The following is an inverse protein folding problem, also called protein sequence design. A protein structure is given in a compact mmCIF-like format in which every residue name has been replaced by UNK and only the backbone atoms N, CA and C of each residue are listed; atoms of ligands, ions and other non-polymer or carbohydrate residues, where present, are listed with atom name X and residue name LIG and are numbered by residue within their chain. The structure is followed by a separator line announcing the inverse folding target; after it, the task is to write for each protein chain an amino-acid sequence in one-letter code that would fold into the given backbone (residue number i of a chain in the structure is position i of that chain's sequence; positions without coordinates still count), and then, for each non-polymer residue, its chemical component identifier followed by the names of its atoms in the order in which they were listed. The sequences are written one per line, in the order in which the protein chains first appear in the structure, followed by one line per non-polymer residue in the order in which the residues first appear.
data_IF_620754358081
#
_entry.id   IF_620754358081
#
_cell.length_a   1.000
_cell.length_b   1.000
_cell.length_c   1.000
_cell.angle_alpha   90.00
_cell.angle_beta   90.00
_cell.angle_gamma   90.00
#
_symmetry.space_group_name_H-M   'P 1'
#
loop_
_entity.id
_entity.type
_entity.pdbx_description
1 polymer ?
#
# COMPACT_ATOMS: atom_id res chain seq x y z
N UNK A 1 -6.68 -5.09 -1.79
CA UNK A 1 -5.73 -4.29 -2.52
C UNK A 1 -6.19 -3.63 -4.29
N UNK A 2 -6.62 -2.77 -4.35
CA UNK A 2 -7.04 -2.44 -6.12
C UNK A 2 -5.76 -2.82 -7.15
N UNK A 3 -4.95 -2.92 -6.50
CA UNK A 3 -3.35 -3.79 -7.32
C UNK A 3 -3.33 -5.17 -7.47
N UNK A 4 -4.55 -6.02 -6.87
CA UNK A 4 -4.19 -7.83 -6.57
C UNK A 4 -4.54 -7.78 -7.79
N UNK A 5 -5.54 -7.40 -8.86
CA UNK A 5 -5.84 -8.40 -10.24
C UNK A 5 -4.30 -8.37 -10.94
N UNK A 6 -3.61 -7.18 -10.75
CA UNK A 6 -2.15 -7.15 -11.34
C UNK A 6 -1.54 -8.48 -11.01
N UNK A 7 -1.56 -8.58 -9.90
CA UNK A 7 -0.70 -10.15 -9.48
C UNK A 7 -1.24 -11.48 -9.88
N UNK A 8 -2.99 -11.41 -9.81
CA UNK A 8 -3.15 -12.97 -10.65
C UNK A 8 -2.90 -12.81 -12.70
N UNK A 9 -3.03 -11.85 -12.76
CA UNK A 9 -3.35 -11.22 -14.31
C UNK A 9 -0.86 -12.07 -14.25
N UNK A 10 -0.19 -11.31 -14.12
CA UNK A 10 1.22 -11.14 -14.61
C UNK A 10 1.84 -12.58 -13.74
N UNK A 11 1.31 -13.30 -12.19
CA UNK A 11 1.92 -14.30 -11.88
C UNK A 11 1.25 -15.48 -11.90
N UNK A 12 -0.26 -15.51 -12.28
CA UNK A 12 -1.17 -16.79 -12.21
C UNK A 12 -1.47 -16.62 -13.70
N UNK A 13 -1.71 -16.05 -14.82
CA UNK A 13 -2.03 -16.02 -16.00
C UNK A 13 -3.45 -16.33 -15.56
N UNK A 14 -4.21 -15.39 -14.78
CA UNK A 14 -5.02 -15.38 -14.55
C UNK A 14 -6.31 -14.01 -14.21
N UNK A 15 -6.82 -13.80 -15.60
CA UNK A 15 -7.91 -12.75 -15.72
C UNK A 15 -9.09 -12.52 -14.99
N UNK A 16 -10.04 -13.79 -14.45
CA UNK A 16 -10.66 -13.85 -13.55
C UNK A 16 -11.19 -12.75 -12.12
N UNK A 17 -9.77 -12.19 -12.18
CA UNK A 17 -10.03 -11.89 -10.38
C UNK A 17 -9.96 -9.96 -10.56
N UNK A 18 -10.94 -9.89 -10.02
CA UNK A 18 -11.49 -7.87 -10.14
C UNK A 18 -10.68 -7.70 -8.70
N UNK A 19 -11.09 -6.23 -8.59
CA UNK A 19 -11.13 -5.50 -6.88
C UNK A 19 -12.05 -4.42 -7.47
N UNK A 20 -13.05 -4.24 -6.21
CA UNK A 20 -13.77 -3.23 -6.77
C UNK A 20 -13.72 -1.77 -5.80
N UNK A 21 -13.69 -0.78 -6.52
CA UNK A 21 -14.09 0.26 -6.49
C UNK A 21 -15.41 0.47 -5.71
N UNK A 22 -15.55 1.05 -4.43
CA UNK A 22 -16.71 1.32 -4.02
C UNK A 22 -17.34 2.62 -4.08
N UNK A 23 -18.87 2.47 -3.86
CA UNK A 23 -19.08 3.88 -4.38
C UNK A 23 -18.24 4.89 -3.25
N UNK A 24 -18.57 4.24 -2.33
CA UNK A 24 -18.30 5.60 -0.92
C UNK A 24 -16.89 5.26 -0.90
N UNK A 25 -16.02 4.93 -1.88
CA UNK A 25 -14.67 5.12 -1.87
C UNK A 25 -13.45 3.70 -1.24
N UNK A 26 -12.22 3.41 -1.28
CA UNK A 26 -11.44 2.70 -1.13
C UNK A 26 -10.59 3.30 0.34
N UNK A 27 -10.32 3.02 1.12
CA UNK A 27 -9.39 3.07 2.10
C UNK A 27 -8.19 3.19 1.59
N UNK A 28 -7.13 3.89 1.53
CA UNK A 28 -5.65 4.10 1.33
C UNK A 28 -4.62 3.78 2.25
N UNK A 29 -4.11 3.10 2.03
CA UNK A 29 -2.57 2.43 2.75
C UNK A 29 -1.46 2.79 2.10
N UNK A 30 -0.86 3.54 2.99
CA UNK A 30 0.46 3.54 3.00
C UNK A 30 1.35 3.16 3.62
N UNK A 31 2.35 2.40 2.90
CA UNK A 31 3.45 1.62 4.04
C UNK A 31 4.82 2.80 3.90
N UNK A 32 5.21 2.55 5.67
CA UNK A 32 6.26 3.71 5.23
C UNK A 32 7.68 3.15 6.19
N UNK A 33 8.33 3.86 5.97
CA UNK A 33 10.15 3.73 6.50
C UNK A 33 10.24 4.31 7.64
N UNK A 34 10.88 4.28 8.70
CA UNK A 34 11.66 5.26 9.44
C UNK A 34 12.93 5.20 10.05
N UNK A 35 13.54 5.77 10.12
CA UNK A 35 14.99 5.89 11.19
C UNK A 35 14.50 5.79 12.28
N UNK A 36 15.28 4.57 13.27
CA UNK A 36 15.57 4.08 14.67
C UNK A 36 16.38 5.16 15.19
N UNK A 37 16.23 6.13 16.05
CA UNK A 37 16.57 7.50 17.02
C UNK A 37 17.46 6.72 17.78
N UNK A 38 18.10 5.34 18.28
CA UNK A 38 18.91 4.63 18.99
C UNK A 38 19.97 4.03 17.73
N UNK A 39 19.20 4.08 15.99
CA UNK A 39 20.11 3.70 16.09
C UNK A 39 21.90 3.96 15.98
N UNK A 40 22.65 2.55 15.92
CA UNK A 40 24.00 3.18 16.00
C UNK A 40 24.98 2.96 14.46
N UNK A 41 24.05 3.39 13.60
CA UNK A 41 24.16 3.44 12.19
C UNK A 41 23.36 4.78 11.59
N UNK A 42 23.31 5.76 11.83
CA UNK A 42 22.08 6.61 11.91
C UNK A 42 22.60 7.17 9.83
N UNK A 43 23.89 7.45 9.59
CA UNK A 43 24.18 7.61 8.57
C UNK A 43 23.64 6.70 7.37
N UNK A 44 24.22 5.23 7.86
CA UNK A 44 23.39 4.03 6.34
C UNK A 44 21.81 4.27 6.66
N UNK A 45 21.37 4.40 7.58
CA UNK A 45 19.87 4.36 7.81
C UNK A 45 18.83 5.41 6.91
N UNK A 46 20.04 6.52 7.05
CA UNK A 46 19.75 7.89 6.18
C UNK A 46 19.68 7.51 4.58
N UNK A 47 20.86 6.53 4.27
CA UNK A 47 21.53 6.75 3.23
C UNK A 47 20.22 5.20 2.56
N UNK A 48 19.80 4.46 3.44
CA UNK A 48 19.11 3.39 2.95
C UNK A 48 17.56 4.01 2.40
N UNK A 49 17.17 4.96 3.30
CA UNK A 49 15.93 5.54 3.41
C UNK A 49 15.30 6.55 1.95
N UNK A 50 17.00 7.05 1.72
CA UNK A 50 17.41 7.43 0.36
C UNK A 50 17.13 6.92 -0.90
N UNK A 51 17.88 5.50 -0.63
CA UNK A 51 17.83 4.54 -1.24
C UNK A 51 16.51 4.37 -1.95
N UNK A 52 15.43 3.90 -0.60
CA UNK A 52 14.11 3.69 -1.30
C UNK A 52 13.42 4.32 -1.77
N UNK A 53 13.36 5.40 -2.22
CA UNK A 53 12.66 7.02 -3.05
C UNK A 53 13.88 6.41 -4.57
N UNK A 54 14.61 5.45 -4.99
CA UNK A 54 15.56 5.39 -6.18
C UNK A 54 14.56 4.59 -7.09
N UNK A 55 14.53 4.81 -8.19
CA UNK A 55 14.65 3.91 -9.74
C UNK A 55 14.54 2.26 -9.42
N UNK A 56 15.85 1.70 -8.96
CA UNK A 56 16.34 0.83 -8.02
C UNK A 56 15.76 -0.04 -7.15
N UNK A 57 14.87 0.62 -6.12
CA UNK A 57 13.80 0.42 -5.40
C UNK A 57 12.56 0.66 -5.79
N UNK A 58 12.12 1.49 -6.57
CA UNK A 58 11.10 1.76 -6.75
C UNK A 58 10.19 0.73 -7.73
N UNK A 59 11.21 0.30 -9.07
CA UNK A 59 10.90 -0.29 -10.00
C UNK A 59 10.58 -1.66 -9.68
N UNK A 60 11.10 -2.54 -8.70
CA UNK A 60 10.58 -3.76 -8.37
C UNK A 60 9.71 -3.93 -7.56
N UNK A 61 8.69 -2.78 -7.03
CA UNK A 61 7.66 -2.58 -5.88
C UNK A 61 6.22 -3.02 -6.59
N UNK A 62 6.02 -3.09 -7.79
CA UNK A 62 5.08 -3.60 -8.48
C UNK A 62 5.07 -5.15 -8.76
N UNK A 63 6.22 -5.95 -8.40
CA UNK A 63 5.64 -7.32 -8.36
C UNK A 63 6.19 -7.66 -7.83
N UNK A 64 6.68 -7.07 -6.69
CA UNK A 64 7.35 -7.99 -5.53
C UNK A 64 6.40 -7.98 -4.39
N UNK A 65 5.93 -6.41 -4.13
CA UNK A 65 4.94 -6.21 -3.03
C UNK A 65 3.46 -6.07 -3.39
N UNK A 66 3.32 -6.17 -4.76
CA UNK A 66 2.07 -5.96 -5.16
C UNK A 66 1.45 -4.62 -4.81
N UNK A 67 1.87 -3.49 -5.23
CA UNK A 67 1.49 -2.01 -4.48
C UNK A 67 1.94 -1.07 -5.42
N UNK A 68 1.36 0.00 -5.28
CA UNK A 68 1.89 0.93 -6.60
C UNK A 68 3.22 1.77 -5.70
N UNK A 69 4.04 2.26 -6.51
CA UNK A 69 5.21 2.75 -6.00
C UNK A 69 5.31 4.18 -5.46
N UNK A 70 5.56 4.39 -4.69
CA UNK A 70 5.87 6.12 -4.39
C UNK A 70 6.07 7.17 -5.26
N UNK A 71 7.01 6.27 -5.47
CA UNK A 71 7.94 7.44 -6.91
C UNK A 71 7.65 6.71 -8.55
N UNK A 72 7.28 6.82 -9.34
CA UNK A 72 6.97 6.17 -10.39
C UNK A 72 8.53 6.19 -11.30
N UNK A 73 8.39 4.71 -11.19
CA UNK A 73 9.90 4.33 -11.87
C UNK A 73 9.80 4.73 -12.98
N UNK A 74 11.03 5.21 -13.50
CA UNK A 74 11.16 5.51 -15.14
C UNK A 74 11.09 4.78 -16.24
N UNK A 75 10.51 3.43 -16.01
CA UNK A 75 9.95 2.55 -17.14
C UNK A 75 8.40 2.44 -16.97
N UNK A 76 7.53 3.28 -16.24
CA UNK A 76 6.53 2.73 -15.63
C UNK A 76 6.17 1.40 -15.27
N UNK A 77 5.14 1.39 -14.78
CA UNK A 77 4.11 0.33 -14.34
C UNK A 77 4.40 -0.96 -15.34
N UNK A 78 4.51 -2.34 -14.93
CA UNK A 78 3.99 -3.50 -15.69
C UNK A 78 2.91 -3.22 -16.69
N UNK A 79 3.17 -4.08 -17.57
CA UNK A 79 2.38 -4.13 -18.45
C UNK A 79 1.03 -5.67 -17.64
N UNK A 80 -0.31 -5.10 -17.38
CA UNK A 80 -1.27 -6.12 -16.02
C UNK A 80 -1.57 -5.08 -15.06
N UNK A 81 -0.70 -4.32 -14.93
CA UNK A 81 -0.94 -2.75 -13.61
C UNK A 81 -2.47 -2.66 -14.88
N UNK A 82 -3.75 -2.56 -14.33
CA UNK A 82 -5.12 -1.90 -14.58
C UNK A 82 -5.44 -0.85 -13.63
N UNK A 83 -5.54 0.27 -14.13
CA UNK A 83 -6.33 1.28 -13.33
C UNK A 83 -8.16 1.18 -13.21
N UNK A 84 -8.28 0.47 -13.48
CA UNK A 84 -10.37 0.24 -14.04
C UNK A 84 -10.71 0.06 -12.33
N UNK A 85 -9.66 -0.83 -11.40
CA UNK A 85 -10.37 -0.42 -9.77
C UNK A 85 -9.80 0.89 -9.05
N UNK A 86 -8.92 1.49 -9.34
CA UNK A 86 -8.48 3.17 -8.75
C UNK A 86 -10.04 3.76 -8.58
N UNK A 87 -10.74 3.72 -7.45
CA UNK A 87 -11.55 4.24 -6.81
C UNK A 87 -11.64 5.75 -6.62
N UNK A 88 -13.11 6.06 -7.24
CA UNK A 88 -13.06 7.99 -7.73
C UNK A 88 -13.09 8.09 -5.92
N UNK A 89 -13.54 7.94 -5.07
CA UNK A 89 -13.12 8.60 -3.74
C UNK A 89 -12.06 7.99 -3.01
N UNK A 90 -11.05 8.53 -2.62
CA UNK A 90 -9.81 7.68 -1.77
C UNK A 90 -9.73 7.72 -0.55
N UNK A 91 -10.48 7.48 0.65
CA UNK A 91 -10.26 7.83 2.05
C UNK A 91 -9.47 7.83 2.13
N UNK A 92 -8.63 8.52 3.72
CA UNK A 92 -7.59 8.52 4.38
C UNK A 92 -7.92 9.09 5.85
N UNK A 93 -7.89 8.30 6.89
CA UNK A 93 -7.68 8.60 8.37
C UNK A 93 -6.43 9.58 8.26
N UNK A 94 -6.05 10.40 8.96
CA UNK A 94 -4.91 11.03 9.73
C UNK A 94 -3.99 9.59 11.35
N UNK A 95 -3.06 9.57 11.12
CA UNK A 95 -2.48 8.21 12.37
C UNK A 95 -2.93 8.59 13.58
N UNK A 96 -2.92 10.26 13.96
CA UNK A 96 -3.55 10.55 15.44
C UNK A 96 -5.21 10.44 15.42
N UNK A 97 -6.21 10.79 14.32
CA UNK A 97 -7.41 10.18 14.98
C UNK A 97 -7.28 8.99 14.71
N UNK A 98 -7.01 7.84 14.50
CA UNK A 98 -7.01 6.64 13.79
C UNK A 98 -6.23 6.13 15.52
N UNK A 99 -5.24 6.67 15.38
CA UNK A 99 -4.67 6.18 16.80
C UNK A 99 -6.44 6.34 18.57
N UNK A 100 -6.63 7.29 18.28
CA UNK A 100 -7.44 8.16 19.62
C UNK A 100 -9.36 7.11 18.96
N UNK A 101 -9.27 6.55 18.06
CA UNK A 101 -10.40 5.74 17.76
C UNK A 101 -10.06 3.95 17.99
N UNK A 102 -8.47 3.85 18.20
CA UNK A 102 -8.37 2.25 18.13
C UNK A 102 -9.13 1.52 18.77
N UNK A 103 -9.22 1.82 19.99
CA UNK A 103 -9.60 0.85 21.15
C UNK A 103 -11.14 0.64 21.01
N UNK A 104 -11.61 1.76 20.93
CA UNK A 104 -12.83 1.70 20.81
C UNK A 104 -13.69 1.31 19.73
N UNK A 105 -13.22 1.37 18.77
CA UNK A 105 -13.46 0.57 16.98
C UNK A 105 -13.13 -0.83 17.06
N UNK A 106 -12.09 -1.49 17.53
CA UNK A 106 -12.07 -2.89 17.92
C UNK A 106 -13.01 -3.57 18.68
N UNK A 107 -13.02 -2.74 19.87
CA UNK A 107 -14.05 -3.31 20.98
C UNK A 107 -15.34 -3.54 20.52
N UNK A 108 -15.82 -2.25 20.03
CA UNK A 108 -17.02 -2.69 19.23
C UNK A 108 -17.24 -3.93 18.05
N UNK A 109 -15.99 -3.95 17.30
CA UNK A 109 -15.85 -4.97 16.05
C UNK A 109 -15.84 -6.46 16.97
N UNK A 110 -15.41 -6.45 18.04
CA UNK A 110 -14.78 -7.60 18.45
C UNK A 110 -16.54 -7.97 18.86
N UNK A 111 -17.74 -7.18 19.98
CA UNK A 111 -18.26 -7.25 20.17
C UNK A 111 -19.61 -7.20 19.17
N UNK A 112 -19.71 -7.00 18.44
CA UNK A 112 -20.55 -7.12 16.72
C UNK A 112 -20.35 -8.77 16.10
N UNK A 113 -18.91 -9.07 16.62
CA UNK A 113 -18.40 -10.03 15.04
C UNK A 113 -18.59 -11.54 15.72
N UNK A 114 -18.36 -11.52 17.17
CA UNK A 114 -17.75 -12.64 17.94
C UNK A 114 -18.50 -13.53 18.00
N UNK A 115 -20.35 -13.77 17.31
CA UNK A 115 -21.48 -14.26 18.27
C UNK A 115 -21.46 -15.93 17.54
#
# INVERSE_FOLDING_TARGET
YTTSPAYHVIAEEDDSKAALAFEEGNYLQVEVAAKLAASDQPELADAFLAFMLTDAFQSVIPTTNWMYPSVMPEGGLPEGFDSSALPETTLLQRGEAADEMRDVALDEWLAAASR
#
